data_IF_351356258805
#
_entry.id   IF_351356258805
#
_cell.length_a   1.000
_cell.length_b   1.000
_cell.length_c   1.000
_cell.angle_alpha   90.00
_cell.angle_beta   90.00
_cell.angle_gamma   90.00
#
_symmetry.space_group_name_H-M   'P 1'
#
loop_
_entity.id
_entity.type
_entity.pdbx_description
1 polymer ?
#
# COMPACT_ATOMS: atom_id res chain seq x y z
N UNK A 1 -19.43 10.03 -2.73
CA UNK A 1 -18.56 9.52 -3.46
C UNK A 1 -17.54 10.33 -4.45
N UNK A 2 -17.54 11.69 -3.98
CA UNK A 2 -16.60 12.78 -4.58
C UNK A 2 -15.21 12.29 -3.45
N UNK A 3 -14.92 11.82 -2.69
CA UNK A 3 -13.80 11.61 -2.12
C UNK A 3 -12.78 10.48 -2.05
N UNK A 4 -13.59 9.72 -2.46
CA UNK A 4 -12.82 8.13 -2.95
C UNK A 4 -12.29 8.37 -4.07
N UNK A 5 -12.56 9.52 -5.57
CA UNK A 5 -12.24 9.47 -6.59
C UNK A 5 -11.04 10.26 -6.04
N UNK A 6 -11.04 11.50 -5.37
CA UNK A 6 -10.25 12.36 -5.15
C UNK A 6 -8.99 11.61 -3.99
N UNK A 7 -8.94 10.94 -3.21
CA UNK A 7 -7.79 9.45 -2.82
C UNK A 7 -7.25 9.05 -3.95
N UNK A 8 -7.95 8.56 -5.10
CA UNK A 8 -7.60 7.78 -5.91
C UNK A 8 -6.92 8.41 -7.04
N UNK A 9 -7.31 9.95 -7.28
CA UNK A 9 -6.46 10.79 -7.97
C UNK A 9 -5.26 11.26 -7.65
N UNK A 10 -5.32 11.20 -6.22
CA UNK A 10 -4.22 11.35 -5.44
C UNK A 10 -2.98 10.41 -5.30
N UNK A 11 -3.40 9.46 -4.95
CA UNK A 11 -2.48 8.39 -4.37
C UNK A 11 -2.13 7.75 -6.18
N UNK A 12 -3.03 8.32 -7.01
CA UNK A 12 -2.45 7.93 -8.27
C UNK A 12 -1.25 8.85 -9.14
N UNK A 13 -1.61 10.09 -9.02
CA UNK A 13 -0.46 11.07 -9.10
C UNK A 13 0.57 11.24 -8.19
N UNK A 14 0.61 10.71 -6.83
CA UNK A 14 1.27 10.49 -5.91
C UNK A 14 2.45 9.65 -6.45
N UNK A 15 1.58 7.87 -6.78
CA UNK A 15 2.62 7.15 -7.75
C UNK A 15 3.88 7.52 -8.69
N UNK A 16 2.50 7.73 -9.70
CA UNK A 16 3.33 8.42 -10.93
C UNK A 16 4.27 9.40 -11.01
N UNK A 17 4.28 10.64 -10.36
CA UNK A 17 5.18 11.22 -9.77
C UNK A 17 6.48 11.11 -8.98
N UNK A 18 6.13 9.83 -8.03
CA UNK A 18 7.53 9.14 -7.27
C UNK A 18 7.56 8.17 -8.49
N UNK A 19 7.35 7.59 -8.87
CA UNK A 19 7.85 6.78 -10.00
C UNK A 19 8.89 7.54 -11.38
N UNK A 20 8.62 8.32 -11.63
CA UNK A 20 8.64 9.25 -12.45
C UNK A 20 10.45 9.69 -11.62
N UNK A 21 10.31 10.65 -10.82
CA UNK A 21 11.56 10.61 -10.31
C UNK A 21 12.21 9.42 -9.67
N UNK A 22 11.80 8.30 -9.38
CA UNK A 22 12.79 7.43 -9.03
C UNK A 22 13.16 6.99 -9.98
N UNK A 23 12.51 6.74 -11.36
CA UNK A 23 13.65 6.08 -12.10
C UNK A 23 14.45 7.18 -13.22
N UNK A 24 14.52 8.53 -12.91
CA UNK A 24 15.10 9.32 -13.64
C UNK A 24 16.67 9.41 -12.61
N UNK A 25 16.25 9.61 -11.12
CA UNK A 25 17.46 10.08 -10.79
C UNK A 25 17.99 8.27 -9.52
N UNK A 26 17.58 7.41 -10.30
CA UNK A 26 17.95 5.75 -9.75
C UNK A 26 18.81 5.24 -10.77
N UNK A 27 19.84 5.72 -11.44
CA UNK A 27 20.36 4.79 -12.32
C UNK A 27 21.54 3.52 -11.39
N UNK A 28 20.92 2.73 -11.19
CA UNK A 28 21.68 1.33 -10.55
C UNK A 28 22.88 0.34 -11.34
N UNK A 29 23.76 -0.06 -10.94
CA UNK A 29 24.18 -1.16 -11.90
C UNK A 29 23.66 -2.32 -11.37
N UNK A 30 23.92 -3.30 -12.22
CA UNK A 30 22.63 -4.24 -12.25
C UNK A 30 22.53 -5.78 -11.14
N UNK A 31 23.84 -6.24 -10.86
CA UNK A 31 24.05 -7.32 -9.77
C UNK A 31 23.84 -7.15 -8.82
N UNK A 32 24.94 -6.44 -8.18
CA UNK A 32 23.86 -6.67 -6.50
C UNK A 32 22.35 -5.81 -6.09
N UNK A 33 22.50 -4.71 -6.86
CA UNK A 33 21.12 -4.32 -6.90
C UNK A 33 20.14 -5.07 -7.16
N UNK A 34 20.11 -6.12 -8.03
CA UNK A 34 19.07 -7.07 -8.15
C UNK A 34 18.75 -7.97 -7.50
N UNK A 35 20.16 -8.61 -6.49
CA UNK A 35 19.66 -9.23 -5.63
C UNK A 35 19.24 -8.35 -4.07
N UNK A 36 19.69 -7.72 -3.81
CA UNK A 36 18.75 -6.71 -2.80
C UNK A 36 17.30 -6.20 -2.95
N UNK A 37 17.19 -6.01 -3.74
CA UNK A 37 15.61 -5.29 -4.85
C UNK A 37 14.99 -7.19 -4.33
N UNK A 38 15.38 -8.32 -4.69
CA UNK A 38 14.76 -9.45 -4.12
C UNK A 38 14.35 -9.83 -2.60
N UNK A 39 15.47 -9.49 -2.04
CA UNK A 39 15.35 -9.95 -0.62
C UNK A 39 14.52 -8.82 0.26
N UNK A 40 14.56 -7.64 -0.51
CA UNK A 40 13.55 -6.28 0.13
C UNK A 40 12.34 -6.29 -0.05
N UNK A 41 12.13 -6.92 -0.76
CA UNK A 41 10.77 -7.23 -1.58
C UNK A 41 10.03 -8.07 -1.01
N UNK A 42 11.03 -9.11 -1.20
CA UNK A 42 10.02 -10.25 0.00
C UNK A 42 9.63 -9.55 1.05
N UNK A 43 10.26 -9.19 2.02
CA UNK A 43 10.14 -8.97 3.24
C UNK A 43 9.01 -7.31 3.66
N UNK A 44 9.16 -6.74 2.45
CA UNK A 44 7.88 -5.98 2.41
C UNK A 44 6.89 -6.56 1.86
N UNK A 45 6.54 -7.10 1.14
CA UNK A 45 5.69 -8.55 0.96
C UNK A 45 4.89 -9.33 1.65
N UNK A 46 5.88 -9.86 2.95
CA UNK A 46 5.49 -10.45 3.99
C UNK A 46 4.87 -9.11 4.84
N UNK A 47 5.25 -8.28 5.29
CA UNK A 47 5.12 -7.49 6.20
C UNK A 47 3.77 -6.29 5.48
N UNK A 48 3.93 -6.30 3.97
CA UNK A 48 2.56 -5.64 3.45
C UNK A 48 1.25 -6.80 3.16
N UNK A 49 1.60 -7.96 3.73
CA UNK A 49 0.62 -8.85 3.73
C UNK A 49 -0.04 -8.94 4.80
N UNK A 50 1.08 -8.80 6.26
CA UNK A 50 0.23 -9.13 7.64
C UNK A 50 -0.37 -7.78 7.32
N UNK A 51 0.23 -6.69 7.39
CA UNK A 51 -0.49 -5.17 7.87
C UNK A 51 -1.49 -5.44 7.06
N UNK A 52 -1.81 -5.79 6.07
CA UNK A 52 -3.01 -6.04 5.33
C UNK A 52 -4.37 -6.79 5.86
N UNK A 53 -3.81 -7.53 6.29
CA UNK A 53 -4.32 -9.13 6.86
C UNK A 53 -5.37 -8.11 8.08
N UNK A 54 -4.30 -7.43 9.04
CA UNK A 54 -4.51 -6.87 10.53
C UNK A 54 -5.57 -5.70 10.11
N UNK A 55 -5.02 -4.90 9.15
CA UNK A 55 -5.97 -3.94 8.28
C UNK A 55 -7.76 -4.49 7.78
N UNK A 56 -7.57 -5.11 8.01
CA UNK A 56 -8.79 -6.63 7.25
C UNK A 56 -10.03 -6.91 8.84
N UNK A 57 -9.28 -7.31 9.45
CA UNK A 57 -9.81 -7.85 10.57
C UNK A 57 -10.37 -6.45 11.36
N UNK A 58 -9.51 -5.71 11.42
CA UNK A 58 -9.82 -4.09 12.02
C UNK A 58 -11.32 -4.01 11.57
N UNK A 59 -10.84 -3.91 9.99
CA UNK A 59 -12.14 -3.28 9.25
C UNK A 59 -13.32 -4.20 9.82
N UNK A 60 -13.35 -5.65 9.49
CA UNK A 60 -14.24 -6.17 9.95
C UNK A 60 -15.10 -6.50 10.94
N UNK A 61 -13.97 -5.91 12.19
CA UNK A 61 -14.34 -6.12 13.76
C UNK A 61 -15.17 -4.59 13.64
N UNK A 62 -14.66 -3.10 13.25
CA UNK A 62 -15.41 -2.41 13.33
C UNK A 62 -16.61 -2.06 12.32
N UNK A 63 -16.77 -3.25 11.32
CA UNK A 63 -17.91 -3.31 10.70
C UNK A 63 -19.49 -3.97 11.12
N UNK A 64 -18.79 -5.14 12.02
CA UNK A 64 -19.47 -5.89 12.73
C UNK A 64 -19.91 -5.32 14.12
N UNK A 65 -19.18 -4.81 15.29
CA UNK A 65 -19.23 -3.59 16.02
C UNK A 65 -20.60 -2.72 15.73
N UNK A 66 -20.18 -1.82 14.56
CA UNK A 66 -20.97 -1.13 13.98
C UNK A 66 -22.64 -1.31 13.76
N UNK A 67 -22.74 -2.73 13.66
CA UNK A 67 -24.13 -3.40 12.74
C UNK A 67 -25.07 -3.92 14.11
N UNK A 68 -23.85 -3.96 15.57
CA UNK A 68 -24.70 -4.48 16.73
C UNK A 68 -25.14 -3.56 17.27
N UNK A 69 -24.38 -2.20 17.42
CA UNK A 69 -24.69 -1.05 17.42
C UNK A 69 -25.79 0.10 16.83
N UNK A 70 -25.78 -0.34 15.51
CA UNK A 70 -27.23 0.63 14.88
C UNK A 70 -28.11 -0.15 14.51
N UNK A 71 -28.27 -1.10 15.43
CA UNK A 71 -29.90 -2.11 14.79
C UNK A 71 -30.30 -2.11 16.76
N UNK A 72 -30.07 -1.06 18.05
CA UNK A 72 -30.11 -1.14 18.81
C UNK A 72 -31.10 0.10 19.26
#
# INVERSE_FOLDING_TARGET
MKNVTKIGIALGAGIAIGGLLGVLFAPAKGVDTRNKIAESGKKLKDQFNEKLKLGKERLEEKMNGKLAEETA
#
